data_IF_326725234362
#
_entry.id   IF_326725234362
#
_cell.length_a   1.000
_cell.length_b   1.000
_cell.length_c   1.000
_cell.angle_alpha   90.00
_cell.angle_beta   90.00
_cell.angle_gamma   90.00
#
_symmetry.space_group_name_H-M   'P 1'
#
loop_
_entity.id
_entity.type
_entity.pdbx_description
1 polymer ?
#
# COMPACT_ATOMS: atom_id res chain seq x y z
N UNK A 1 18.01 7.42 15.19
CA UNK A 1 17.05 7.04 13.97
C UNK A 1 16.26 6.52 14.04
N UNK A 2 14.93 6.95 14.36
CA UNK A 2 13.31 6.29 14.73
C UNK A 2 12.89 5.46 12.98
N UNK A 3 13.28 4.76 12.81
CA UNK A 3 12.37 4.13 12.00
C UNK A 3 10.81 3.97 12.60
N UNK A 4 9.88 4.54 12.13
CA UNK A 4 8.67 5.11 12.47
C UNK A 4 8.10 5.19 11.10
N UNK A 5 6.83 4.87 11.28
CA UNK A 5 5.65 4.68 10.07
C UNK A 5 5.10 5.92 10.17
N UNK A 6 5.39 7.12 9.66
CA UNK A 6 4.85 8.12 9.78
C UNK A 6 3.18 8.41 8.92
N UNK A 7 2.20 8.75 9.52
CA UNK A 7 0.59 8.72 9.14
C UNK A 7 0.83 9.73 7.57
N UNK A 8 1.76 10.63 7.11
CA UNK A 8 1.45 10.99 5.73
C UNK A 8 1.68 9.95 4.72
N UNK A 9 2.86 9.07 4.99
CA UNK A 9 3.46 7.93 4.19
C UNK A 9 2.08 6.71 4.28
N UNK A 10 0.87 6.87 4.76
CA UNK A 10 0.29 6.02 5.07
C UNK A 10 -1.11 6.22 3.54
N UNK A 11 -1.23 4.59 3.51
CA UNK A 11 -2.37 4.79 2.05
C UNK A 11 -3.84 4.30 2.90
N UNK A 12 -4.23 5.89 3.03
CA UNK A 12 -5.86 5.27 3.60
C UNK A 12 -6.71 6.08 2.64
N UNK A 13 -6.54 6.52 1.12
CA UNK A 13 -7.18 7.05 0.30
C UNK A 13 -8.30 5.92 -0.54
N UNK A 14 -9.25 5.89 0.50
CA UNK A 14 -10.15 4.45 -0.49
C UNK A 14 -10.13 4.73 -2.39
N UNK A 15 -10.27 6.25 -2.40
CA UNK A 15 -10.40 6.15 -4.28
C UNK A 15 -8.95 6.09 -5.32
N UNK A 16 -7.89 5.74 -3.88
CA UNK A 16 -6.37 5.82 -4.61
C UNK A 16 -6.46 3.71 -4.54
N UNK A 17 -6.71 3.39 -3.39
CA UNK A 17 -6.65 1.80 -3.10
C UNK A 17 -7.77 1.23 -4.28
N UNK A 18 -8.77 1.97 -4.24
CA UNK A 18 -9.52 1.34 -5.50
C UNK A 18 -8.90 1.68 -7.27
N UNK A 19 -8.71 2.60 -7.53
CA UNK A 19 -7.57 2.80 -8.93
C UNK A 19 -6.17 1.81 -8.76
N UNK A 20 -5.87 1.82 -7.62
CA UNK A 20 -4.49 0.79 -7.23
C UNK A 20 -4.91 -0.62 -7.83
N UNK A 21 -6.26 -1.39 -7.38
CA UNK A 21 -7.20 -2.34 -7.67
C UNK A 21 -7.78 -2.88 -8.89
N UNK A 22 -8.04 -1.58 -9.60
CA UNK A 22 -9.15 -1.64 -10.21
C UNK A 22 -8.37 -1.78 -11.89
N UNK A 23 -7.06 -2.44 -12.24
CA UNK A 23 -6.36 -2.20 -13.35
C UNK A 23 -5.30 -1.04 -13.94
N UNK A 24 -5.79 0.07 -13.29
CA UNK A 24 -4.58 1.21 -13.70
C UNK A 24 -3.64 1.03 -12.95
N UNK A 25 -3.43 0.48 -11.83
CA UNK A 25 -1.98 0.18 -11.18
C UNK A 25 -0.98 -0.87 -11.85
N UNK A 26 0.46 -0.66 -12.12
CA UNK A 26 1.20 -1.68 -12.36
C UNK A 26 1.49 -2.41 -11.42
N UNK A 27 1.75 -3.96 -11.45
CA UNK A 27 2.02 -5.18 -10.50
C UNK A 27 3.02 -5.87 -11.36
N UNK A 28 3.54 -6.07 -9.83
CA UNK A 28 4.91 -7.40 -10.28
C UNK A 28 4.77 -8.05 -8.83
N UNK A 29 4.51 -9.82 -8.93
CA UNK A 29 3.93 -10.49 -7.92
C UNK A 29 5.86 -11.41 -8.06
N UNK A 30 6.28 -11.56 -6.70
CA UNK A 30 7.47 -12.41 -6.08
C UNK A 30 6.84 -12.97 -4.92
N UNK A 31 6.60 -14.17 -5.13
CA UNK A 31 6.44 -15.51 -3.94
C UNK A 31 7.27 -14.77 -2.83
N UNK A 32 6.92 -14.55 -1.50
CA UNK A 32 5.08 -14.72 -1.33
C UNK A 32 4.51 -13.61 -1.09
N UNK A 33 4.80 -12.36 -1.88
CA UNK A 33 4.43 -11.32 -1.92
C UNK A 33 3.62 -10.80 -3.67
N UNK A 34 3.22 -8.98 -3.27
CA UNK A 34 2.86 -8.78 -4.71
C UNK A 34 2.69 -7.11 -4.56
N UNK A 35 3.25 -7.01 -5.08
CA UNK A 35 3.87 -5.38 -5.03
C UNK A 35 2.82 -4.61 -6.62
N UNK A 36 1.79 -3.89 -5.68
CA UNK A 36 1.14 -2.84 -6.75
C UNK A 36 1.51 -1.13 -6.74
N UNK A 37 1.63 -0.46 -7.57
CA UNK A 37 1.85 0.94 -7.79
C UNK A 37 1.38 1.12 -8.53
N UNK A 38 0.51 2.75 -8.13
CA UNK A 38 0.20 3.89 -9.18
C UNK A 38 0.73 5.12 -9.16
N UNK A 39 1.30 5.75 -10.45
CA UNK A 39 2.03 6.89 -10.29
C UNK A 39 1.07 7.54 -10.18
N UNK A 40 1.19 8.47 -8.74
CA UNK A 40 0.25 9.81 -8.55
C UNK A 40 0.78 11.27 -8.64
N UNK A 41 0.32 12.42 -9.09
CA UNK A 41 0.60 13.83 -8.79
C UNK A 41 1.29 13.81 -7.44
N UNK A 42 2.38 14.28 -7.12
CA UNK A 42 3.47 14.61 -5.93
C UNK A 42 2.58 15.93 -4.92
N UNK A 43 1.49 16.84 -6.39
CA UNK A 43 1.32 17.87 -5.37
C UNK A 43 -0.43 17.47 -4.49
N UNK A 44 -0.34 16.22 -4.76
CA UNK A 44 -1.24 15.48 -3.93
C UNK A 44 -0.98 14.96 -2.12
N UNK A 45 0.35 15.00 -2.23
CA UNK A 45 0.52 14.14 -0.97
C UNK A 45 2.13 14.49 0.01
N UNK A 46 1.64 15.02 0.59
CA UNK A 46 3.02 15.38 1.77
C UNK A 46 4.26 14.43 2.12
N UNK A 47 3.95 13.50 1.16
CA UNK A 47 5.43 12.29 1.31
C UNK A 47 5.39 11.71 -0.32
N UNK A 48 7.12 11.07 -0.26
CA UNK A 48 7.21 10.71 -1.75
C UNK A 48 6.74 9.62 -2.48
N UNK A 49 6.06 8.65 -1.19
CA UNK A 49 5.46 7.69 -1.01
C UNK A 49 4.45 7.42 -0.33
N UNK A 50 3.50 7.05 -0.90
CA UNK A 50 2.65 6.39 0.31
C UNK A 50 2.17 4.98 0.02
N UNK A 51 2.43 4.13 1.37
CA UNK A 51 2.14 2.76 0.66
C UNK A 51 1.10 1.94 2.19
N UNK A 52 0.75 0.77 1.79
CA UNK A 52 0.47 0.19 2.93
C UNK A 52 0.14 -1.51 2.23
N UNK A 53 -0.23 -2.33 3.19
CA UNK A 53 -0.09 -3.57 2.99
C UNK A 53 -1.41 -4.27 2.90
N UNK A 54 -1.93 -5.18 2.39
CA UNK A 54 -3.26 -6.43 2.20
C UNK A 54 -2.86 -7.31 2.48
N UNK A 55 -3.73 -7.82 3.48
CA UNK A 55 -3.04 -9.14 3.70
C UNK A 55 -4.20 -9.81 3.25
N UNK A 56 -4.73 -11.28 2.02
CA UNK A 56 -5.65 -11.73 1.92
C UNK A 56 -5.72 -12.44 3.43
N UNK A 57 -7.49 -12.28 3.68
CA UNK A 57 -7.98 -12.98 5.07
C UNK A 57 -7.66 -14.37 5.30
N UNK A 58 -7.27 -15.47 4.38
CA UNK A 58 -7.37 -16.65 4.26
C UNK A 58 -5.76 -17.14 4.74
N UNK A 59 -5.28 -16.20 5.06
CA UNK A 59 -3.61 -16.41 4.96
C UNK A 59 -2.63 -15.28 6.31
N UNK A 60 -3.85 -15.37 7.23
CA UNK A 60 -3.60 -14.78 8.27
C UNK A 60 -3.74 -16.65 9.49
N UNK A 61 -2.36 -16.90 9.38
CA UNK A 61 -2.60 -17.60 11.31
C UNK A 61 -1.77 -16.55 12.00
N UNK A 62 -2.96 -16.78 13.80
CA UNK A 62 -3.23 -15.62 14.42
C UNK A 62 -2.34 -14.72 14.38
N UNK A 63 -2.68 -13.31 14.81
CA UNK A 63 -2.43 -11.82 15.23
C UNK A 63 -1.93 -12.83 16.93
N UNK A 64 -0.89 -13.27 17.31
CA UNK A 64 -1.21 -13.20 18.99
C UNK A 64 -0.55 -11.62 19.18
N UNK A 65 -1.89 -12.40 20.84
CA UNK A 65 -1.96 -11.11 21.63
C UNK A 65 -0.89 -10.33 22.83
#
# INVERSE_FOLDING_TARGET
MSLTFPKTERLKSERIIQKLFNKQGASFAMYPLRLVWLKVDLSMTDAPVQFGVSVPKKKISQSGG
#
